data_IF_787876827582
#
_entry.id   IF_787876827582
#
_cell.length_a   1.000
_cell.length_b   1.000
_cell.length_c   1.000
_cell.angle_alpha   90.00
_cell.angle_beta   90.00
_cell.angle_gamma   90.00
#
_symmetry.space_group_name_H-M   'P 1'
#
loop_
_entity.id
_entity.type
_entity.pdbx_description
1 polymer ?
#
# COMPACT_ATOMS: atom_id res chain seq x y z
N UNK A 1 86.00 -78.18 3.26
CA UNK A 1 84.54 -78.93 3.47
C UNK A 1 84.01 -78.62 5.41
N UNK A 2 84.42 -78.84 6.22
CA UNK A 2 83.93 -78.50 7.20
C UNK A 2 83.81 -77.34 8.11
N UNK A 3 85.22 -76.66 7.76
CA UNK A 3 85.19 -75.08 7.69
C UNK A 3 83.68 -74.49 7.09
N UNK A 4 83.76 -74.80 5.77
CA UNK A 4 82.89 -73.92 4.75
C UNK A 4 80.95 -74.30 5.31
N UNK A 5 80.99 -75.76 5.82
CA UNK A 5 79.67 -75.99 6.33
C UNK A 5 79.01 -74.61 7.66
N UNK A 6 80.20 -75.15 8.48
CA UNK A 6 80.16 -73.98 9.36
C UNK A 6 79.84 -72.70 9.44
N UNK A 7 80.45 -71.95 8.00
CA UNK A 7 80.41 -70.54 7.87
C UNK A 7 78.92 -70.15 7.21
N UNK A 8 78.26 -71.07 6.35
CA UNK A 8 77.14 -71.24 6.21
C UNK A 8 75.87 -71.63 6.67
N UNK A 9 75.93 -72.02 7.72
CA UNK A 9 75.23 -72.58 9.54
C UNK A 9 75.34 -71.36 10.00
N UNK A 10 76.20 -70.11 10.25
CA UNK A 10 76.61 -69.09 10.93
C UNK A 10 75.69 -68.08 10.24
N UNK A 11 75.77 -67.83 8.98
CA UNK A 11 75.33 -67.06 7.56
C UNK A 11 73.29 -67.46 8.02
N UNK A 12 73.46 -68.60 7.91
CA UNK A 12 72.05 -68.92 7.90
C UNK A 12 70.89 -68.57 9.00
N UNK A 13 71.63 -68.80 10.64
CA UNK A 13 71.37 -68.24 11.50
C UNK A 13 71.40 -67.12 11.53
N UNK A 14 72.19 -65.96 10.88
CA UNK A 14 71.74 -64.86 11.13
C UNK A 14 70.71 -64.16 10.28
N UNK A 15 70.79 -64.14 9.24
CA UNK A 15 69.28 -64.56 8.13
C UNK A 15 68.12 -65.01 8.68
N UNK A 16 67.89 -65.66 9.67
CA UNK A 16 66.75 -66.50 10.38
C UNK A 16 66.55 -65.72 11.46
N UNK A 17 67.66 -64.87 12.63
CA UNK A 17 67.02 -63.70 13.49
C UNK A 17 66.71 -62.92 12.78
N UNK A 18 67.47 -62.01 11.88
CA UNK A 18 66.76 -61.06 11.14
C UNK A 18 65.37 -60.83 10.85
N UNK A 19 65.03 -61.88 9.73
CA UNK A 19 64.00 -62.44 9.89
C UNK A 19 63.26 -62.98 11.02
N UNK A 20 63.28 -62.85 11.96
CA UNK A 20 62.32 -63.09 13.37
C UNK A 20 62.09 -61.86 13.80
N UNK A 21 63.29 -60.84 14.18
CA UNK A 21 63.44 -59.46 14.50
C UNK A 21 62.84 -58.37 13.41
N UNK A 22 62.38 -59.24 12.13
CA UNK A 22 61.62 -58.18 11.19
C UNK A 22 59.84 -58.53 11.11
N UNK A 23 59.84 -59.84 11.30
CA UNK A 23 58.31 -60.00 11.64
C UNK A 23 57.83 -59.75 13.20
N UNK A 24 58.84 -59.51 14.47
CA UNK A 24 58.27 -59.05 15.67
C UNK A 24 57.85 -57.59 15.48
N UNK A 25 58.90 -57.30 14.47
CA UNK A 25 58.73 -55.08 14.74
C UNK A 25 57.53 -55.07 14.01
N UNK A 26 57.09 -56.01 12.39
CA UNK A 26 55.66 -55.56 12.06
C UNK A 26 54.68 -56.39 12.63
N UNK A 27 54.72 -57.15 13.80
CA UNK A 27 53.62 -57.29 14.46
C UNK A 27 53.60 -56.72 15.98
N UNK A 28 54.83 -55.71 16.03
CA UNK A 28 54.49 -54.65 16.90
C UNK A 28 54.28 -53.30 16.69
N UNK A 29 54.35 -52.88 15.02
CA UNK A 29 53.70 -52.08 14.76
C UNK A 29 51.96 -52.47 14.33
N UNK A 30 51.60 -53.33 14.05
CA UNK A 30 50.30 -53.67 13.67
C UNK A 30 49.55 -53.57 15.08
N UNK A 31 49.79 -54.10 16.23
CA UNK A 31 50.13 -53.99 17.53
C UNK A 31 49.84 -52.34 17.72
N UNK A 32 50.65 -51.47 17.77
CA UNK A 32 50.46 -49.73 18.08
C UNK A 32 49.52 -49.23 16.80
N UNK A 33 48.98 -49.85 15.89
CA UNK A 33 48.12 -49.07 15.02
C UNK A 33 47.03 -49.42 15.48
N UNK A 34 46.93 -50.72 16.39
CA UNK A 34 45.18 -51.10 17.37
C UNK A 34 45.17 -50.23 18.03
N UNK A 35 46.45 -49.93 18.66
CA UNK A 35 45.97 -48.82 19.68
C UNK A 35 45.30 -47.43 19.38
N UNK A 36 45.69 -47.20 18.17
CA UNK A 36 44.92 -45.85 17.53
C UNK A 36 43.43 -45.80 17.55
N UNK A 37 42.41 -45.94 18.40
CA UNK A 37 41.87 -45.49 18.80
C UNK A 37 41.54 -45.62 20.57
N UNK A 38 42.27 -45.71 21.37
CA UNK A 38 41.90 -45.67 22.93
C UNK A 38 42.66 -44.25 23.82
N UNK A 39 42.08 -43.72 23.30
CA UNK A 39 42.94 -42.53 24.17
C UNK A 39 42.50 -42.64 25.53
N UNK A 40 42.66 -43.26 26.54
CA UNK A 40 42.66 -43.44 27.82
C UNK A 40 44.26 -43.47 28.56
N UNK A 41 44.62 -42.92 29.04
CA UNK A 41 45.85 -43.30 30.17
C UNK A 41 45.71 -44.79 31.49
N UNK A 42 46.55 -45.44 31.15
CA UNK A 42 46.56 -45.84 32.49
C UNK A 42 47.87 -46.59 32.29
N UNK A 43 48.95 -46.15 33.66
CA UNK A 43 50.21 -46.55 34.14
C UNK A 43 49.70 -48.00 33.97
N UNK A 44 51.41 -48.62 34.01
CA UNK A 44 51.78 -49.17 34.54
C UNK A 44 53.40 -49.77 34.07
N UNK A 45 54.13 -49.43 34.82
CA UNK A 45 55.32 -49.34 35.56
C UNK A 45 56.39 -50.74 34.86
N UNK A 46 57.17 -50.14 34.66
CA UNK A 46 58.65 -51.08 34.60
C UNK A 46 58.47 -52.54 34.22
N UNK A 47 58.87 -53.33 33.73
CA UNK A 47 59.58 -55.02 33.44
C UNK A 47 60.65 -54.43 32.56
N UNK A 48 62.00 -54.39 33.45
CA UNK A 48 63.62 -54.38 32.24
C UNK A 48 63.15 -56.35 32.51
N UNK A 49 62.85 -56.61 31.36
CA UNK A 49 63.59 -57.44 30.22
C UNK A 49 64.97 -57.61 29.10
N UNK A 50 65.69 -56.59 29.96
CA UNK A 50 66.90 -56.71 29.50
C UNK A 50 67.70 -57.71 28.70
N UNK A 51 66.81 -59.05 28.17
CA UNK A 51 67.35 -59.97 27.35
C UNK A 51 68.49 -59.34 26.10
N UNK A 52 69.60 -59.24 26.19
CA UNK A 52 70.60 -58.76 25.09
C UNK A 52 70.17 -60.54 23.81
N UNK A 53 68.85 -60.57 23.38
CA UNK A 53 69.24 -61.45 22.68
C UNK A 53 70.81 -61.93 21.65
N UNK A 54 71.65 -62.26 22.51
CA UNK A 54 72.50 -62.81 21.16
C UNK A 54 72.57 -63.98 20.50
N UNK A 55 73.02 -63.51 18.96
CA UNK A 55 72.77 -64.59 17.84
C UNK A 55 72.67 -66.43 18.13
N UNK A 56 72.79 -66.61 19.56
CA UNK A 56 73.14 -67.98 20.22
C UNK A 56 71.99 -68.38 20.91
N UNK A 57 70.85 -68.46 19.67
CA UNK A 57 69.24 -69.71 19.68
C UNK A 57 68.03 -68.73 19.60
N UNK A 58 67.50 -68.28 18.31
CA UNK A 58 66.55 -68.62 18.10
C UNK A 58 65.32 -69.86 18.61
N UNK A 59 64.60 -69.66 19.45
CA UNK A 59 64.14 -71.13 20.23
C UNK A 59 63.27 -72.02 18.89
N UNK A 60 63.60 -73.04 18.97
CA UNK A 60 62.98 -73.45 17.79
C UNK A 60 61.33 -73.39 17.83
N UNK A 61 60.71 -72.72 16.43
CA UNK A 61 59.29 -72.48 16.86
C UNK A 61 58.88 -71.33 17.01
N UNK A 62 59.78 -69.98 17.79
CA UNK A 62 59.34 -68.53 17.57
C UNK A 62 59.19 -67.96 16.81
N UNK A 63 59.97 -68.06 15.63
CA UNK A 63 59.48 -67.64 14.06
C UNK A 63 57.94 -67.86 13.82
N UNK A 64 57.62 -69.24 14.16
CA UNK A 64 56.07 -69.69 13.60
C UNK A 64 55.43 -69.16 14.52
N UNK A 65 55.31 -69.07 15.73
CA UNK A 65 54.45 -68.24 16.50
C UNK A 65 54.76 -66.82 16.26
N UNK A 66 55.80 -66.17 15.99
CA UNK A 66 55.24 -64.84 15.11
C UNK A 66 54.58 -64.88 13.81
N UNK A 67 54.77 -65.64 13.48
CA UNK A 67 53.81 -65.47 11.90
C UNK A 67 52.67 -65.70 11.64
N UNK A 68 52.42 -66.70 12.77
CA UNK A 68 50.79 -66.57 13.44
C UNK A 68 50.22 -65.66 14.11
N UNK A 69 50.87 -65.23 14.90
CA UNK A 69 50.69 -64.07 15.57
C UNK A 69 50.41 -62.76 14.62
N UNK A 70 51.25 -62.95 13.73
CA UNK A 70 51.39 -61.58 12.29
C UNK A 70 49.94 -61.99 11.36
N UNK A 71 50.02 -63.20 11.31
CA UNK A 71 48.70 -63.95 10.62
C UNK A 71 47.17 -63.70 11.52
N UNK A 72 47.22 -63.50 12.72
CA UNK A 72 45.78 -63.17 13.47
C UNK A 72 45.64 -61.63 13.63
N UNK A 73 47.02 -60.81 13.34
CA UNK A 73 47.19 -59.55 13.43
C UNK A 73 46.45 -58.79 12.30
N UNK A 74 47.08 -59.12 11.20
CA UNK A 74 46.36 -58.89 9.62
C UNK A 74 45.00 -59.46 9.48
N UNK A 75 44.46 -60.66 9.81
CA UNK A 75 43.20 -61.15 9.86
C UNK A 75 42.24 -60.03 10.91
N UNK A 76 42.67 -59.79 11.49
CA UNK A 76 41.87 -58.80 12.85
C UNK A 76 41.77 -57.35 12.00
N UNK A 77 42.56 -56.82 11.32
CA UNK A 77 42.50 -55.67 10.26
C UNK A 77 41.53 -55.69 9.38
N UNK A 78 41.64 -56.79 8.97
CA UNK A 78 40.02 -56.79 7.45
C UNK A 78 38.81 -57.03 8.01
N UNK A 79 39.04 -58.30 9.67
CA UNK A 79 37.55 -58.73 10.09
C UNK A 79 37.52 -57.47 10.80
N UNK A 80 38.30 -56.79 11.17
CA UNK A 80 38.10 -55.64 11.93
C UNK A 80 37.09 -54.13 10.72
N UNK A 81 37.49 -54.36 9.90
CA UNK A 81 36.64 -53.19 8.69
C UNK A 81 34.84 -53.85 9.25
N UNK A 82 34.53 -55.13 9.61
CA UNK A 82 33.43 -54.84 9.92
C UNK A 82 32.97 -54.03 11.07
N UNK A 83 33.52 -53.66 11.83
CA UNK A 83 33.18 -52.97 12.97
C UNK A 83 33.07 -51.41 12.32
N UNK A 84 33.32 -50.90 11.17
CA UNK A 84 32.99 -50.08 10.52
C UNK A 84 31.47 -49.78 10.28
N UNK A 85 30.79 -50.91 10.04
CA UNK A 85 29.23 -50.60 10.41
C UNK A 85 28.75 -49.84 11.46
N UNK A 86 29.31 -49.82 12.55
CA UNK A 86 28.38 -48.75 13.65
C UNK A 86 28.97 -47.54 12.97
N UNK A 87 29.89 -47.17 12.76
CA UNK A 87 30.48 -45.96 12.44
C UNK A 87 30.34 -45.29 10.82
N UNK A 88 29.79 -46.23 9.82
CA UNK A 88 28.91 -46.11 8.69
C UNK A 88 27.72 -45.58 9.11
N UNK A 89 26.91 -46.27 9.88
CA UNK A 89 25.39 -45.97 10.56
C UNK A 89 25.64 -44.79 11.29
N UNK A 90 26.31 -44.66 11.77
CA UNK A 90 25.93 -43.28 12.10
C UNK A 90 26.43 -42.05 11.52
N UNK A 91 27.64 -42.29 10.50
CA UNK A 91 27.88 -41.17 9.40
C UNK A 91 26.84 -41.03 8.79
N UNK A 92 25.86 -41.95 7.81
CA UNK A 92 25.27 -42.34 6.89
C UNK A 92 23.45 -41.23 7.79
N UNK A 93 23.40 -41.33 9.18
CA UNK A 93 22.37 -40.66 10.26
C UNK A 93 23.06 -39.51 10.19
N UNK A 94 24.00 -38.69 10.48
CA UNK A 94 24.57 -37.66 10.22
C UNK A 94 24.21 -36.67 8.74
N UNK A 95 24.40 -37.53 7.90
CA UNK A 95 24.14 -37.35 6.20
C UNK A 95 23.04 -36.87 5.80
N UNK A 96 21.81 -37.79 6.76
CA UNK A 96 20.67 -37.92 6.47
C UNK A 96 20.05 -36.18 6.97
N UNK A 97 20.86 -36.29 8.78
CA UNK A 97 20.40 -35.01 9.23
C UNK A 97 21.36 -33.97 8.80
N UNK A 98 22.13 -33.86 8.03
CA UNK A 98 22.74 -32.41 7.22
C UNK A 98 21.31 -32.37 6.20
N UNK A 99 21.47 -33.60 5.35
CA UNK A 99 20.15 -33.35 4.40
C UNK A 99 19.23 -32.72 4.80
N UNK A 100 18.42 -33.39 6.05
CA UNK A 100 16.95 -32.52 6.43
C UNK A 100 17.15 -31.45 7.14
N UNK A 101 18.68 -30.60 7.69
CA UNK A 101 18.69 -29.29 7.95
C UNK A 101 18.54 -28.20 7.03
N UNK A 102 19.13 -29.26 5.53
CA UNK A 102 19.12 -28.45 4.62
C UNK A 102 18.27 -28.09 4.12
N UNK A 103 17.47 -28.89 3.49
CA UNK A 103 16.02 -29.01 3.43
C UNK A 103 15.38 -27.61 3.95
N UNK A 104 15.19 -27.59 5.47
CA UNK A 104 14.90 -27.14 6.49
C UNK A 104 15.33 -25.40 6.47
N UNK A 105 16.72 -25.35 6.10
CA UNK A 105 16.75 -24.50 5.57
C UNK A 105 16.37 -23.82 4.43
N UNK A 106 16.49 -24.71 3.04
CA UNK A 106 16.02 -24.18 2.02
C UNK A 106 14.27 -23.79 1.98
N UNK A 107 13.55 -24.51 3.28
CA UNK A 107 12.01 -23.68 3.22
C UNK A 107 12.22 -22.72 4.01
N UNK A 108 12.44 -22.47 4.99
CA UNK A 108 13.01 -21.13 5.56
C UNK A 108 13.60 -20.18 4.73
N UNK A 109 14.45 -20.13 4.06
CA UNK A 109 14.46 -19.36 3.13
C UNK A 109 13.69 -18.79 1.67
N UNK A 110 13.19 -19.71 1.35
CA UNK A 110 11.40 -19.86 0.34
C UNK A 110 10.52 -18.85 1.25
N UNK A 111 10.36 -19.59 1.96
CA UNK A 111 9.40 -18.84 3.31
C UNK A 111 9.71 -16.94 3.01
N UNK A 112 11.20 -16.66 3.77
CA UNK A 112 11.80 -15.40 4.12
C UNK A 112 11.44 -14.64 2.80
N UNK A 113 11.97 -15.06 1.38
CA UNK A 113 11.94 -14.81 0.16
C UNK A 113 10.33 -14.34 -0.36
N UNK A 114 9.38 -15.29 0.29
CA UNK A 114 7.76 -14.61 -0.34
C UNK A 114 7.36 -13.81 0.74
N UNK A 115 8.05 -14.10 2.14
CA UNK A 115 7.31 -12.87 3.01
C UNK A 115 7.95 -11.33 2.84
N UNK A 116 9.36 -11.52 1.97
CA UNK A 116 9.63 -10.11 1.63
C UNK A 116 9.09 -9.62 0.38
N UNK A 117 8.84 -10.62 -0.24
CA UNK A 117 7.89 -9.98 -1.62
C UNK A 117 6.80 -9.63 -1.61
N UNK A 118 6.16 -10.12 -0.20
CA UNK A 118 4.66 -9.83 0.00
C UNK A 118 5.31 -8.47 1.08
N UNK A 119 5.84 -7.79 1.85
CA UNK A 119 6.83 -6.68 2.52
C UNK A 119 7.07 -5.89 1.01
N UNK A 120 7.58 -6.24 0.02
CA UNK A 120 7.79 -5.21 -0.67
C UNK A 120 6.19 -4.88 -1.92
N UNK A 121 5.60 -5.21 -1.77
CA UNK A 121 4.28 -5.30 -2.39
C UNK A 121 3.27 -4.67 -1.61
N UNK A 122 3.06 -4.67 -0.52
CA UNK A 122 2.62 -4.30 0.44
C UNK A 122 3.12 -2.59 0.81
N UNK A 123 4.49 -2.18 0.33
CA UNK A 123 5.03 -1.57 0.11
C UNK A 123 4.48 -0.50 -0.58
N UNK A 124 4.61 -0.74 -2.00
CA UNK A 124 3.99 -0.59 -3.12
C UNK A 124 2.60 0.18 -3.42
N UNK A 125 1.46 -0.96 -2.54
CA UNK A 125 0.60 -0.78 -2.16
C UNK A 125 -0.08 0.87 -1.50
N UNK A 126 1.14 0.78 -0.18
CA UNK A 126 0.69 2.42 0.54
C UNK A 126 0.81 3.35 -0.08
N UNK A 127 2.52 3.25 -1.07
CA UNK A 127 2.43 4.30 -2.12
C UNK A 127 1.85 4.60 -3.15
N UNK A 128 0.90 3.60 -3.74
CA UNK A 128 -0.25 3.67 -4.43
C UNK A 128 -1.70 4.55 -4.07
N UNK A 129 -1.73 4.31 -2.77
CA UNK A 129 -2.73 4.91 -1.89
C UNK A 129 -2.31 6.48 -1.45
N UNK A 130 -1.81 5.96 -0.70
CA UNK A 130 -0.91 7.73 -1.11
C UNK A 130 -0.52 8.60 -1.41
N UNK A 131 -0.20 8.46 -2.97
CA UNK A 131 -0.31 9.22 -4.03
C UNK A 131 -1.89 9.39 -4.57
N UNK A 132 -2.50 8.64 -4.22
CA UNK A 132 -4.08 8.46 -4.28
C UNK A 132 -4.92 10.02 -3.68
N UNK A 133 -4.35 9.91 -2.21
CA UNK A 133 -5.22 9.89 -1.23
C UNK A 133 -4.36 11.95 -1.31
N UNK A 134 -3.13 11.90 -2.03
CA UNK A 134 -2.31 13.25 -2.03
C UNK A 134 -3.21 13.86 -2.87
N UNK A 135 -3.51 13.29 -4.63
CA UNK A 135 -4.21 13.58 -5.60
C UNK A 135 -5.77 14.33 -4.87
N UNK A 136 -6.41 13.50 -4.09
CA UNK A 136 -7.58 13.54 -3.58
C UNK A 136 -7.92 15.18 -2.69
N UNK A 137 -6.93 14.92 -1.78
CA UNK A 137 -6.52 15.93 -1.17
C UNK A 137 -6.41 17.55 -1.86
N UNK A 138 -5.38 17.50 -3.13
CA UNK A 138 -5.42 18.58 -3.71
C UNK A 138 -6.64 19.00 -4.64
N UNK A 139 -7.37 18.05 -5.24
CA UNK A 139 -8.79 18.33 -5.69
C UNK A 139 -9.72 18.78 -4.97
N UNK A 140 -9.62 18.35 -3.78
CA UNK A 140 -10.69 19.01 -2.51
C UNK A 140 -10.20 20.01 -2.51
N UNK A 141 -9.13 20.79 -2.17
CA UNK A 141 -8.81 21.75 -2.08
C UNK A 141 -8.94 22.59 -3.13
N UNK A 142 -8.82 22.42 -4.36
CA UNK A 142 -9.58 23.40 -5.42
C UNK A 142 -10.88 23.53 -5.59
N UNK A 143 -11.23 22.38 -4.91
CA UNK A 143 -13.13 22.83 -4.87
C UNK A 143 -13.63 23.53 -4.04
N UNK A 144 -12.79 23.10 -2.76
CA UNK A 144 -13.44 24.00 -1.43
C UNK A 144 -12.50 25.44 -1.69
N UNK A 145 -11.31 25.88 -2.62
CA UNK A 145 -11.74 27.25 -3.12
C UNK A 145 -12.36 27.66 -4.02
N UNK A 146 -12.93 27.49 -4.99
CA UNK A 146 -13.60 27.43 -5.69
C UNK A 146 -15.12 27.37 -5.53
N UNK A 147 -15.45 26.91 -4.56
CA UNK A 147 -17.08 27.27 -3.47
C UNK A 147 -16.69 28.44 -2.50
N UNK A 148 -15.56 28.84 -2.18
CA UNK A 148 -15.47 29.68 -1.19
C UNK A 148 -15.34 31.21 -2.17
N UNK A 149 -14.79 31.23 -3.20
CA UNK A 149 -14.66 31.97 -3.98
C UNK A 149 -15.97 32.41 -4.68
N UNK A 150 -17.13 31.33 -5.22
CA UNK A 150 -18.24 31.67 -5.24
C UNK A 150 -19.36 32.18 -4.48
N UNK A 151 -19.26 31.95 -2.97
CA UNK A 151 -19.54 32.10 -2.03
C UNK A 151 -19.34 33.89 -1.76
N UNK A 152 -18.34 34.08 -1.93
CA UNK A 152 -17.85 35.24 -1.74
C UNK A 152 -18.51 36.46 -2.73
N UNK A 153 -18.27 35.42 -4.30
CA UNK A 153 -19.07 36.73 -5.41
C UNK A 153 -20.43 36.53 -4.95
N UNK A 154 -21.26 35.47 -4.06
CA UNK A 154 -22.57 35.90 -3.86
C UNK A 154 -22.41 36.85 -2.79
N UNK A 155 -22.11 36.96 -1.73
CA UNK A 155 -21.94 37.75 -0.62
C UNK A 155 -21.66 39.31 -1.20
N UNK A 156 -20.85 38.98 -2.05
CA UNK A 156 -20.38 40.62 -3.06
C UNK A 156 -21.71 40.76 -3.98
N UNK A 157 -22.43 39.92 -4.67
CA UNK A 157 -23.65 40.34 -4.58
C UNK A 157 -24.99 40.54 -4.43
N UNK A 158 -24.67 42.31 -3.48
CA UNK A 158 -25.71 42.29 -3.34
C UNK A 158 -25.85 43.44 -4.84
N UNK A 159 -26.96 43.85 -5.30
CA UNK A 159 -27.29 44.38 -6.71
C UNK A 159 -26.42 45.13 -7.25
N UNK A 160 -25.89 45.37 -7.78
CA UNK A 160 -24.64 46.39 -8.08
C UNK A 160 -25.40 47.66 -7.78
N UNK A 161 -24.41 48.67 -6.65
CA UNK A 161 -24.92 50.09 -6.67
C UNK A 161 -25.61 50.64 -8.17
N UNK A 162 -25.58 50.24 -9.13
CA UNK A 162 -25.96 50.88 -10.12
C UNK A 162 -27.12 50.29 -10.88
N UNK A 163 -27.61 48.86 -10.32
CA UNK A 163 -28.63 48.47 -10.64
C UNK A 163 -30.07 48.93 -9.53
N UNK A 164 -29.34 48.62 -8.14
CA UNK A 164 -30.46 49.84 -7.37
C UNK A 164 -30.29 51.03 -7.49
N UNK A 165 -29.70 51.84 -8.24
CA UNK A 165 -29.87 53.35 -8.52
C UNK A 165 -30.89 53.25 -9.84
N UNK A 166 -30.70 52.21 -10.63
CA UNK A 166 -31.75 52.15 -12.15
C UNK A 166 -33.12 52.38 -11.54
N UNK A 167 -33.34 50.72 -10.15
CA UNK A 167 -34.36 50.90 -9.61
C UNK A 167 -35.17 51.28 -9.04
N UNK A 168 -34.40 52.45 -8.02
CA UNK A 168 -34.86 53.84 -7.81
C UNK A 168 -35.64 54.67 -9.33
N UNK A 169 -34.57 55.06 -9.62
CA UNK A 169 -34.93 55.78 -11.24
C UNK A 169 -36.25 55.52 -11.89
N UNK A 170 -36.42 53.92 -11.69
CA UNK A 170 -37.84 53.50 -12.64
C UNK A 170 -39.07 53.78 -11.42
N UNK A 171 -38.63 53.41 -10.43
CA UNK A 171 -39.65 53.66 -9.42
C UNK A 171 -40.18 54.65 -9.48
N UNK A 172 -39.23 55.98 -9.24
CA UNK A 172 -39.79 57.46 -9.21
C UNK A 172 -40.38 58.16 -10.33
N UNK A 173 -40.00 57.65 -11.59
CA UNK A 173 -40.77 58.19 -13.08
C UNK A 173 -41.81 56.97 -12.97
N UNK A 174 -42.23 55.87 -12.40
CA UNK A 174 -43.64 55.24 -12.48
C UNK A 174 -44.36 56.55 -11.62
N UNK A 175 -43.75 56.74 -9.96
CA UNK A 175 -44.36 57.55 -9.07
C UNK A 175 -45.14 58.68 -9.87
N UNK A 176 -44.10 59.06 -10.83
CA UNK A 176 -44.40 60.84 -11.54
C UNK A 176 -45.53 60.73 -12.54
N UNK A 177 -45.36 59.21 -13.10
CA UNK A 177 -45.98 58.72 -14.39
C UNK A 177 -47.18 58.99 -13.33
N UNK A 178 -48.02 58.04 -12.27
CA UNK A 178 -48.91 57.98 -12.02
C UNK A 178 -49.81 59.24 -11.33
N UNK A 179 -48.53 59.86 -10.80
CA UNK A 179 -49.46 61.77 -10.23
C UNK A 179 -49.87 62.38 -11.79
N UNK A 180 -49.12 62.70 -12.29
CA UNK A 180 -49.71 62.57 -14.22
C UNK A 180 -51.04 62.03 -14.76
N UNK A 181 -50.98 60.81 -14.36
CA UNK A 181 -52.07 60.41 -15.05
C UNK A 181 -53.51 60.42 -13.77
N UNK A 182 -53.16 60.79 -12.51
CA UNK A 182 -54.16 61.48 -12.04
C UNK A 182 -54.54 63.18 -12.15
N UNK A 183 -53.86 63.42 -11.98
CA UNK A 183 -54.27 65.11 -12.37
C UNK A 183 -54.93 65.28 -13.73
N UNK A 184 -54.30 64.44 -14.74
CA UNK A 184 -55.40 64.28 -16.05
C UNK A 184 -56.99 63.57 -15.57
N UNK A 185 -56.66 62.76 -15.02
CA UNK A 185 -58.63 62.16 -14.75
C UNK A 185 -58.80 63.63 -14.05
N UNK A 186 -58.54 63.89 -12.80
CA UNK A 186 -58.98 64.88 -12.93
C UNK A 186 -59.49 66.29 -13.50
N UNK A 187 -58.55 66.46 -14.48
CA UNK A 187 -58.95 67.64 -15.59
C UNK A 187 -60.02 67.32 -16.23
N UNK A 188 -59.86 66.04 -16.96
CA UNK A 188 -61.20 64.97 -17.57
C UNK A 188 -62.50 65.05 -16.66
N UNK A 189 -62.52 65.34 -15.62
CA UNK A 189 -63.85 65.53 -14.61
C UNK A 189 -64.39 66.88 -14.37
N UNK A 190 -63.50 67.73 -14.23
CA UNK A 190 -63.42 69.05 -14.35
C UNK A 190 -64.25 69.41 -15.37
N UNK A 191 -63.83 69.27 -17.12
CA UNK A 191 -64.48 69.23 -18.06
C UNK A 191 -65.72 68.97 -18.61
N UNK A 192 -65.60 67.69 -17.89
CA UNK A 192 -66.71 66.97 -17.88
C UNK A 192 -68.14 67.45 -17.17
N UNK A 193 -67.85 68.05 -16.04
CA UNK A 193 -68.60 69.29 -15.53
C UNK A 193 -68.85 70.63 -16.05
N UNK A 194 -68.06 71.19 -16.48
CA UNK A 194 -68.08 72.61 -17.31
C UNK A 194 -69.00 72.28 -18.32
N UNK A 195 -68.80 70.98 -19.09
CA UNK A 195 -69.68 70.81 -20.42
C UNK A 195 -70.94 70.84 -20.05
N UNK A 196 -71.19 70.31 -18.74
CA UNK A 196 -72.63 69.85 -18.27
C UNK A 196 -73.43 71.35 -17.69
N UNK A 197 -72.29 72.13 -17.22
CA UNK A 197 -72.96 73.81 -16.79
C UNK A 197 -73.16 74.47 -18.12
N UNK A 198 -72.11 74.06 -19.02
CA UNK A 198 -72.60 74.86 -20.50
C UNK A 198 -73.65 74.50 -21.15
N UNK A 199 -74.14 73.17 -20.98
CA UNK A 199 -75.10 72.67 -21.81
C UNK A 199 -76.27 73.52 -21.17
N UNK A 200 -76.43 73.49 -19.45
CA UNK A 200 -77.74 73.58 -18.40
C UNK A 200 -77.75 75.06 -18.73
N UNK A 201 -76.70 75.65 -19.07
CA UNK A 201 -76.51 77.55 -18.91
C UNK A 201 -77.21 77.33 -20.82
N UNK A 202 -76.82 76.87 -21.96
CA UNK A 202 -77.71 76.90 -22.98
C UNK A 202 -79.20 76.66 -23.12
N UNK A 203 -79.39 75.16 -21.63
CA UNK A 203 -80.64 75.28 -22.30
C UNK A 203 -81.89 76.40 -21.65
N UNK A 204 -81.40 76.71 -20.60
CA UNK A 204 -81.62 78.03 -20.00
C UNK A 204 -82.10 79.05 -20.86
N UNK A 205 -80.97 79.39 -21.42
CA UNK A 205 -80.81 80.72 -22.12
C UNK A 205 -82.36 80.06 -23.56
N UNK A 206 -82.05 79.14 -24.00
CA UNK A 206 -83.02 79.11 -24.91
C UNK A 206 -84.37 79.24 -24.73
N UNK A 207 -84.81 78.38 -23.33
CA UNK A 207 -85.95 78.63 -22.77
C UNK A 207 -86.14 80.07 -22.62
N UNK A 208 -85.99 80.86 -21.95
CA UNK A 208 -86.17 82.56 -21.90
C UNK A 208 -85.73 82.92 -23.29
N UNK A 209 -85.26 82.87 -24.53
CA UNK A 209 -85.69 83.28 -25.56
C UNK A 209 -86.80 82.70 -26.09
N UNK A 210 -87.41 81.44 -25.69
CA UNK A 210 -88.87 81.42 -26.43
C UNK A 210 -89.91 81.83 -25.44
N UNK A 211 -89.94 82.45 -24.04
CA UNK A 211 -90.62 82.82 -23.51
C UNK A 211 -90.61 84.28 -23.92
N UNK A 212 -89.56 84.96 -24.33
CA UNK A 212 -89.66 86.24 -24.86
C UNK A 212 -90.42 86.47 -25.84
N UNK A 213 -90.49 85.39 -27.63
CA UNK A 213 -90.72 85.41 -27.94
C UNK A 213 -92.02 84.82 -28.07
N UNK A 214 -92.75 84.01 -27.32
CA UNK A 214 -94.17 84.06 -26.93
C UNK A 214 -95.05 85.36 -26.22
N UNK A 215 -93.98 86.14 -25.34
CA UNK A 215 -94.92 87.36 -24.84
C UNK A 215 -94.55 88.72 -26.07
N UNK A 216 -93.61 88.90 -26.91
CA UNK A 216 -93.97 89.54 -27.86
C UNK A 216 -94.94 89.52 -28.96
N UNK A 217 -94.90 87.94 -29.49
CA UNK A 217 -96.36 87.27 -30.21
C UNK A 217 -97.49 88.15 -29.53
N UNK A 218 -97.89 87.47 -28.14
CA UNK A 218 -99.00 88.11 -27.44
C UNK A 218 -99.39 89.62 -27.54
N UNK A 219 -97.99 90.33 -27.44
CA UNK A 219 -98.54 91.79 -27.43
C UNK A 219 -98.73 92.57 -28.80
N UNK A 220 -98.11 91.68 -29.68
CA UNK A 220 -98.30 92.26 -30.92
C UNK A 220 -99.78 91.66 -31.52
N UNK A 221 -100.67 90.46 -30.84
CA UNK A 221 -101.60 90.40 -30.84
C UNK A 221 -102.92 90.58 -30.70
N UNK A 222 -102.26 91.32 -28.91
CA UNK A 222 -103.20 92.14 -28.16
C UNK A 222 -103.59 93.53 -28.71
N UNK A 223 -102.24 94.15 -29.31
CA UNK A 223 -102.50 95.44 -30.15
C UNK A 223 -103.59 95.30 -31.35
N UNK A 224 -103.43 94.28 -32.31
CA UNK A 224 -103.88 94.07 -33.24
C UNK A 224 -105.25 94.23 -33.09
N UNK A 225 -105.54 92.94 -31.57
CA UNK A 225 -106.88 92.93 -31.15
C UNK A 225 -107.51 94.51 -30.56
N UNK A 226 -106.89 95.16 -30.39
CA UNK A 226 -107.13 96.52 -29.89
C UNK A 226 -107.41 97.34 -30.78
N UNK A 227 -106.97 97.19 -32.01
CA UNK A 227 -107.55 98.33 -33.15
C UNK A 227 -108.23 97.77 -33.74
N UNK A 228 -108.48 96.71 -33.94
CA UNK A 228 -109.55 95.67 -34.63
C UNK A 228 -111.20 96.28 -33.84
N UNK A 229 -111.17 96.25 -32.87
CA UNK A 229 -112.58 96.85 -31.37
C UNK A 229 -112.22 98.24 -31.97
N UNK A 230 -111.39 99.07 -32.22
CA UNK A 230 -112.07 100.72 -32.35
C UNK A 230 -112.64 100.93 -33.91
N UNK A 231 -112.60 99.67 -35.06
CA UNK A 231 -113.43 100.08 -35.86
C UNK A 231 -114.95 99.37 -36.12
N UNK A 232 -114.95 99.13 -35.19
CA UNK A 232 -116.56 98.63 -35.14
C UNK A 232 -117.47 99.29 -34.03
#
# INVERSE_FOLDING_TARGET
>A
TNCEERTMLRKLRLQMWEAYCQVRSLCSHLRGNDITDSALSTDSSMDESSETSSAKDVPTGSLHASLLELRRLTQNLLDGNESTGSRRSDEEALEDQVRKLSEELRELRELYEAEQERARGSQAEVLELHNQVALLSVELCALREESERLRAMAEVHEPSEQLQSAIRDRDEAIAKKKAVEMELAKCKIDIMSLNSQLLDAIQQKLNLSQQLEAWQVSQRSGVMGSHCKLQY
#
